data_IF_733086567187
#
_entry.id   IF_733086567187
#
_cell.length_a   1.000
_cell.length_b   1.000
_cell.length_c   1.000
_cell.angle_alpha   90.00
_cell.angle_beta   90.00
_cell.angle_gamma   90.00
#
_symmetry.space_group_name_H-M   'P 1'
#
loop_
_entity.id
_entity.type
_entity.pdbx_description
1 polymer ?
#
# COMPACT_ATOMS: atom_id res chain seq x y z
N UNK A 1 7.59 13.29 5.86
CA UNK A 1 7.35 11.80 5.32
C UNK A 1 7.83 10.69 5.62
N UNK A 2 7.23 10.02 6.51
CA UNK A 2 7.84 8.51 6.75
C UNK A 2 7.22 7.38 6.09
N UNK A 3 7.78 6.37 5.91
CA UNK A 3 7.36 5.51 5.07
C UNK A 3 6.23 4.68 6.31
N UNK A 4 4.96 4.68 5.79
CA UNK A 4 4.08 3.68 6.05
C UNK A 4 3.53 2.29 5.84
N UNK A 5 3.14 2.20 4.93
CA UNK A 5 3.29 1.14 3.79
C UNK A 5 3.36 0.71 2.75
N UNK A 6 4.26 -0.88 2.04
CA UNK A 6 4.53 -1.27 0.75
C UNK A 6 3.24 -2.12 0.38
N UNK A 7 3.06 -1.69 -1.00
CA UNK A 7 1.30 -2.00 -1.81
C UNK A 7 1.95 -2.98 -2.78
N UNK A 8 1.41 -4.59 -1.96
CA UNK A 8 1.76 -5.65 -3.22
C UNK A 8 0.23 -5.82 -3.99
N UNK A 9 -0.20 -5.61 -5.18
CA UNK A 9 -0.91 -5.57 -6.15
C UNK A 9 -0.95 -7.11 -6.20
N UNK A 10 -2.64 -7.50 -6.43
CA UNK A 10 -2.74 -9.31 -6.60
C UNK A 10 -3.76 -8.97 -7.73
N UNK A 11 -4.03 -10.00 -8.36
CA UNK A 11 -5.22 -10.53 -9.60
C UNK A 11 -6.51 -10.76 -8.81
N UNK A 12 -6.10 -11.68 -7.61
CA UNK A 12 -7.19 -11.92 -6.12
C UNK A 12 -6.63 -11.88 -5.53
N UNK A 13 -7.32 -11.91 -4.37
CA UNK A 13 -6.85 -11.74 -2.83
C UNK A 13 -6.07 -13.24 -2.76
N UNK A 14 -6.46 -14.08 -2.93
CA UNK A 14 -6.22 -15.14 -2.64
C UNK A 14 -4.89 -15.95 -3.67
N UNK A 15 -4.37 -15.28 -4.52
CA UNK A 15 -3.03 -15.43 -5.26
C UNK A 15 -2.35 -15.04 -4.47
N UNK A 16 -2.42 -13.32 -3.58
CA UNK A 16 -2.06 -12.50 -2.50
C UNK A 16 -1.51 -13.82 -1.59
N UNK A 17 -2.47 -14.00 -0.67
CA UNK A 17 -2.26 -15.00 0.15
C UNK A 17 -1.30 -16.29 0.26
N UNK A 18 -1.42 -16.89 -1.38
CA UNK A 18 -0.51 -17.87 -1.75
C UNK A 18 0.94 -17.37 -2.10
N UNK A 19 1.01 -16.02 -2.59
CA UNK A 19 2.18 -15.53 -3.05
C UNK A 19 3.22 -15.40 -1.66
N UNK A 20 2.61 -14.51 -0.66
CA UNK A 20 3.04 -14.62 0.77
C UNK A 20 3.52 -15.39 1.39
N UNK A 21 2.66 -16.65 1.65
CA UNK A 21 3.50 -17.99 1.94
C UNK A 21 4.62 -18.52 1.19
N UNK A 22 4.33 -18.29 -0.58
CA UNK A 22 5.70 -19.07 -0.96
C UNK A 22 6.96 -18.51 -0.63
N UNK A 23 7.09 -16.48 -1.03
CA UNK A 23 7.65 -15.57 -0.99
C UNK A 23 8.91 -15.22 0.21
N UNK A 24 7.38 -14.49 1.23
CA UNK A 24 7.98 -14.18 2.50
C UNK A 24 7.49 -15.70 3.60
N UNK A 25 7.13 -16.74 3.17
CA UNK A 25 6.98 -18.27 4.16
C UNK A 25 5.84 -18.23 5.55
N UNK A 26 5.01 -17.15 5.25
CA UNK A 26 3.99 -17.55 6.10
C UNK A 26 2.69 -16.51 5.59
N UNK A 27 1.58 -16.74 5.61
CA UNK A 27 0.23 -16.47 6.18
C UNK A 27 0.56 -14.60 6.58
N UNK A 28 -0.32 -13.80 5.96
CA UNK A 28 -0.54 -12.54 5.68
C UNK A 28 -2.35 -12.69 6.89
N UNK A 29 -1.64 -11.97 8.16
CA UNK A 29 -2.81 -11.34 8.83
C UNK A 29 -4.03 -11.25 8.31
N UNK A 30 -5.19 -11.34 8.95
CA UNK A 30 -6.94 -10.88 8.08
C UNK A 30 -6.30 -9.37 7.94
N UNK A 31 -7.19 -9.25 6.91
CA UNK A 31 -7.38 -7.02 6.96
C UNK A 31 -8.83 -6.66 6.46
N UNK A 32 -9.18 -6.49 5.62
CA UNK A 32 -10.81 -5.87 5.70
C UNK A 32 -11.08 -5.49 4.06
N UNK A 33 -12.18 -4.83 3.76
CA UNK A 33 -12.75 -4.63 2.67
C UNK A 33 -12.62 -2.67 2.85
N UNK A 34 -12.14 -1.89 1.69
CA UNK A 34 -12.48 -1.06 1.41
C UNK A 34 -13.67 0.01 0.58
N UNK A 35 -15.21 -0.50 0.85
CA UNK A 35 -16.19 0.12 1.04
C UNK A 35 -16.34 1.43 -0.17
N UNK A 36 -15.04 2.28 -0.43
CA UNK A 36 -15.25 3.23 -0.75
C UNK A 36 -14.22 3.01 -2.15
N UNK A 37 -14.04 2.42 -2.40
CA UNK A 37 -12.72 1.83 -3.44
C UNK A 37 -13.36 0.39 -4.38
N UNK A 38 -13.94 -0.47 -3.83
CA UNK A 38 -14.24 -2.04 -4.08
C UNK A 38 -13.33 -2.35 -3.98
N UNK A 39 -12.44 -2.66 -3.10
CA UNK A 39 -10.84 -3.81 -2.61
C UNK A 39 -11.18 -4.08 -1.49
N UNK A 40 -10.05 -5.14 -0.90
CA UNK A 40 -10.01 -5.94 -0.12
C UNK A 40 -8.62 -6.12 0.27
N UNK A 41 -8.29 -6.52 1.41
CA UNK A 41 -6.74 -6.42 1.53
C UNK A 41 -6.16 -7.86 2.47
N UNK A 42 -5.15 -8.45 2.73
CA UNK A 42 -4.57 -8.82 3.76
C UNK A 42 -3.28 -7.91 4.22
N UNK A 43 -3.17 -7.93 5.49
CA UNK A 43 -1.71 -7.14 6.13
C UNK A 43 -0.71 -7.81 6.93
N UNK A 44 0.64 -7.58 6.74
CA UNK A 44 1.91 -8.03 7.50
C UNK A 44 2.54 -7.26 7.89
N UNK A 45 2.91 -7.25 9.30
CA UNK A 45 3.76 -6.11 10.21
C UNK A 45 4.93 -6.42 9.52
N UNK A 46 5.90 -5.36 9.10
CA UNK A 46 7.01 -5.66 8.39
C UNK A 46 7.84 -4.33 9.32
N UNK A 47 7.71 -4.05 10.52
CA UNK A 47 7.88 -2.87 11.52
C UNK A 47 9.78 -2.83 11.76
N UNK A 48 10.67 -2.55 11.09
CA UNK A 48 12.11 -2.58 12.23
C UNK A 48 12.38 -1.15 12.62
N UNK A 49 13.63 -1.49 13.41
CA UNK A 49 14.17 -0.24 14.18
C UNK A 49 14.13 0.57 12.88
N UNK A 50 14.80 0.96 11.63
CA UNK A 50 14.80 1.63 10.69
C UNK A 50 13.76 2.40 10.02
N UNK A 51 12.79 1.37 10.03
CA UNK A 51 11.20 1.16 9.05
C UNK A 51 10.31 1.03 10.86
N UNK A 52 9.95 2.17 11.46
CA UNK A 52 8.96 1.51 12.71
C UNK A 52 7.63 1.76 12.31
N UNK A 53 6.51 1.33 13.01
CA UNK A 53 5.29 1.46 12.51
C UNK A 53 5.19 0.91 11.01
N UNK A 54 5.19 -0.17 10.49
CA UNK A 54 5.57 -0.14 8.93
C UNK A 54 4.96 -1.89 8.66
N UNK A 55 3.78 -1.82 7.74
CA UNK A 55 3.50 -2.68 7.18
C UNK A 55 3.65 -3.24 6.09
N UNK A 56 3.14 -4.35 5.30
CA UNK A 56 3.02 -4.97 3.57
C UNK A 56 1.19 -4.86 3.65
N UNK A 57 1.19 -4.19 2.93
CA UNK A 57 -0.52 -4.50 2.22
C UNK A 57 -0.53 -5.40 0.68
N UNK A 58 -1.13 -6.61 1.28
CA UNK A 58 -1.55 -7.61 -0.08
C UNK A 58 -2.97 -6.65 -0.15
N UNK A 59 -2.78 -6.44 -1.39
CA UNK A 59 -4.47 -5.30 -2.09
C UNK A 59 -4.80 -6.46 -3.64
N UNK A 60 -6.22 -6.48 -3.81
CA UNK A 60 -6.94 -6.82 -4.86
C UNK A 60 -7.70 -6.24 -4.96
N UNK A 61 -8.72 -5.84 -6.36
CA UNK A 61 -10.14 -5.29 -6.63
C UNK A 61 -11.04 -6.92 -6.03
N UNK A 62 -12.03 -6.41 -4.83
CA UNK A 62 -13.31 -7.31 -4.62
C UNK A 62 -14.36 -7.23 -5.35
N UNK A 63 -14.30 -8.42 -5.67
CA UNK A 63 -15.41 -8.70 -7.19
C UNK A 63 -16.92 -8.94 -6.62
N UNK A 64 -16.74 -9.02 -4.83
CA UNK A 64 -18.48 -8.55 -4.57
C UNK A 64 -18.61 -7.11 -4.22
N UNK A 65 -17.91 -6.75 -3.80
CA UNK A 65 -17.75 -4.95 -3.87
C UNK A 65 -18.30 -4.10 -4.79
N UNK A 66 -19.28 -3.04 -4.74
CA UNK A 66 -19.46 -2.33 -5.98
C UNK A 66 -18.02 -1.79 -6.27
N UNK A 67 -18.13 -0.88 -7.23
CA UNK A 67 -16.95 -0.16 -7.61
C UNK A 67 -17.09 1.24 -7.07
N UNK A 68 -15.98 2.25 -6.95
CA UNK A 68 -16.19 3.35 -6.46
C UNK A 68 -16.30 4.16 -7.54
N UNK A 69 -17.89 5.32 -6.84
CA UNK A 69 -18.73 6.23 -7.30
C UNK A 69 -18.00 7.42 -8.02
N UNK A 70 -17.53 7.60 -9.22
CA UNK A 70 -17.47 9.34 -9.80
C UNK A 70 -15.66 9.50 -9.51
N UNK A 71 -14.93 7.89 -9.64
CA UNK A 71 -13.85 7.72 -9.55
C UNK A 71 -13.06 6.65 -9.38
N UNK A 72 -11.49 6.41 -10.25
CA UNK A 72 -11.07 5.11 -10.00
C UNK A 72 -10.67 4.58 -8.97
N UNK A 73 -10.41 3.02 -8.69
CA UNK A 73 -9.55 2.68 -8.14
C UNK A 73 -8.21 3.56 -7.35
N UNK A 74 -7.57 3.14 -6.77
CA UNK A 74 -6.03 4.16 -6.15
C UNK A 74 -5.30 2.70 -7.07
N UNK A 75 -3.96 3.07 -6.52
CA UNK A 75 -2.67 2.46 -6.83
C UNK A 75 -2.76 1.87 -8.54
N UNK A 76 -3.13 2.93 -9.51
CA UNK A 76 -3.46 2.34 -10.45
C UNK A 76 -4.46 0.76 -11.15
N UNK A 77 -5.17 0.27 -10.40
CA UNK A 77 -6.10 -0.84 -10.44
C UNK A 77 -6.84 -1.03 -11.28
N UNK A 78 -7.34 0.17 -11.52
CA UNK A 78 -8.11 0.13 -12.73
C UNK A 78 -7.18 0.13 -14.09
N UNK A 79 -6.11 0.00 -14.33
CA UNK A 79 -5.58 0.16 -15.28
C UNK A 79 -5.34 -1.07 -15.86
N UNK A 80 -5.66 -1.56 -17.56
CA UNK A 80 -5.51 -3.04 -17.78
C UNK A 80 -4.18 -3.45 -17.99
N UNK A 81 -3.35 -2.62 -18.33
CA UNK A 81 -1.86 -2.58 -18.06
C UNK A 81 -1.26 -3.18 -16.78
N UNK A 82 -1.68 -2.88 -15.87
CA UNK A 82 -1.25 -3.45 -14.64
C UNK A 82 -2.15 -4.66 -14.16
N UNK A 83 -3.60 -5.20 -14.47
CA UNK A 83 -4.49 -6.07 -14.36
C UNK A 83 -3.48 -6.79 -15.25
N UNK A 84 -3.55 -7.06 -16.30
CA UNK A 84 -2.52 -7.64 -17.02
C UNK A 84 -1.39 -8.25 -16.66
N UNK A 85 -0.13 -7.73 -15.74
CA UNK A 85 0.74 -7.54 -15.49
C UNK A 85 1.02 -8.84 -14.03
N UNK A 86 -0.15 -8.30 -13.67
CA UNK A 86 -0.74 -9.13 -12.24
C UNK A 86 -1.08 -10.58 -12.63
N UNK A 87 -2.26 -10.45 -13.76
CA UNK A 87 -2.30 -12.28 -14.48
C UNK A 87 -1.18 -13.02 -14.84
N UNK A 88 -0.02 -12.14 -15.37
CA UNK A 88 0.72 -12.63 -16.14
C UNK A 88 2.10 -12.96 -15.22
N UNK A 89 2.23 -11.79 -14.37
CA UNK A 89 3.69 -12.28 -13.75
C UNK A 89 3.65 -12.47 -12.09
N UNK A 90 1.97 -12.40 -11.48
CA UNK A 90 1.81 -12.82 -10.57
C UNK A 90 1.92 -11.50 -9.36
N UNK A 91 1.67 -11.40 -8.13
CA UNK A 91 1.32 -10.74 -6.88
C UNK A 91 3.26 -9.95 -7.28
N UNK A 92 2.82 -8.45 -6.96
CA UNK A 92 4.47 -7.65 -7.15
C UNK A 92 4.05 -6.45 -6.04
N UNK A 93 5.21 -5.87 -6.27
CA UNK A 93 5.43 -4.61 -5.42
C UNK A 93 4.50 -3.63 -6.49
N UNK A 94 3.39 -3.02 -6.03
CA UNK A 94 3.12 -2.03 -6.98
C UNK A 94 3.40 -0.26 -6.77
N UNK A 95 2.95 -0.14 -5.40
CA UNK A 95 3.26 1.14 -4.78
C UNK A 95 3.61 0.93 -3.28
N UNK A 96 3.63 2.16 -2.94
CA UNK A 96 4.09 2.23 -1.41
C UNK A 96 3.42 3.94 -1.01
N UNK A 97 3.39 3.79 0.30
CA UNK A 97 2.90 5.10 1.12
C UNK A 97 3.14 5.63 1.80
N UNK A 98 3.27 6.70 2.43
CA UNK A 98 3.92 7.86 3.16
C UNK A 98 2.93 8.34 3.97
N UNK A 99 3.15 7.85 5.55
CA UNK A 99 2.55 9.08 6.45
C UNK A 99 2.56 10.20 6.31
N UNK A 100 2.11 11.35 6.76
CA UNK A 100 2.23 12.64 7.16
C UNK A 100 1.74 13.03 8.63
N UNK A 101 1.98 13.75 9.30
CA UNK A 101 1.27 14.50 10.56
C UNK A 101 0.28 15.71 9.93
N UNK A 102 0.36 15.98 9.08
CA UNK A 102 -0.69 17.33 8.30
C UNK A 102 -0.78 17.32 6.73
N UNK A 103 -1.85 16.36 6.02
CA UNK A 103 -2.39 16.08 5.25
C UNK A 103 -2.10 17.33 4.18
N UNK A 104 -3.22 18.44 4.63
CA UNK A 104 -3.08 19.70 3.97
C UNK A 104 -1.95 20.79 3.62
N UNK A 105 -0.88 20.83 4.36
CA UNK A 105 0.27 21.52 4.61
C UNK A 105 1.32 20.34 3.53
N UNK A 106 1.45 19.18 3.30
CA UNK A 106 1.81 18.10 3.25
C UNK A 106 1.71 18.35 0.82
N UNK A 107 0.21 18.35 1.16
CA UNK A 107 -0.07 18.76 -0.30
C UNK A 107 0.23 19.89 -1.18
N UNK A 108 -0.09 20.91 0.04
CA UNK A 108 0.15 22.06 -0.72
C UNK A 108 1.88 22.01 -0.86
N UNK A 109 2.20 21.66 -0.14
CA UNK A 109 4.31 21.45 -0.54
C UNK A 109 4.03 20.75 -1.52
N UNK A 110 3.50 19.84 -1.94
CA UNK A 110 3.39 19.13 -3.60
C UNK A 110 3.12 19.83 -4.50
N UNK A 111 1.99 20.15 -4.35
CA UNK A 111 1.33 21.68 -5.17
C UNK A 111 2.36 22.22 -5.73
N UNK A 112 3.19 23.34 -4.38
CA UNK A 112 4.39 24.16 -5.07
C UNK A 112 5.69 23.51 -5.92
N UNK A 113 5.75 22.45 -6.11
CA UNK A 113 6.62 21.28 -6.26
C UNK A 113 5.98 21.06 -7.84
N UNK A 114 5.11 21.34 -8.08
CA UNK A 114 4.16 20.89 -9.17
C UNK A 114 3.93 19.73 -9.17
N UNK A 115 3.64 18.91 -8.60
CA UNK A 115 2.97 17.39 -8.02
C UNK A 115 1.76 17.74 -7.76
N UNK A 116 0.56 17.22 -8.42
CA UNK A 116 -0.54 16.73 -7.98
C UNK A 116 -1.02 15.66 -7.22
N UNK A 117 -0.90 15.40 -6.22
CA UNK A 117 -1.29 13.95 -5.48
C UNK A 117 -2.53 13.83 -5.09
N UNK A 118 -3.49 14.75 -5.63
CA UNK A 118 -4.92 14.78 -5.58
C UNK A 118 -5.24 15.39 -4.12
N UNK A 119 -6.78 14.91 -3.68
CA UNK A 119 -7.26 16.11 -2.62
C UNK A 119 -7.33 14.62 -1.62
N UNK A 120 -7.10 14.77 -0.16
CA UNK A 120 -7.84 14.02 1.01
C UNK A 120 -9.22 13.79 0.73
N UNK A 121 -8.87 12.41 0.78
CA UNK A 121 -10.43 11.70 1.01
C UNK A 121 -10.40 10.78 2.69
N UNK A 122 -11.40 11.33 3.42
CA UNK A 122 -11.58 10.48 4.63
C UNK A 122 -12.35 9.37 4.57
N UNK A 123 -11.62 8.29 5.30
CA UNK A 123 -12.01 6.36 5.40
C UNK A 123 -11.87 6.14 6.66
N UNK A 124 -12.31 4.82 6.87
CA UNK A 124 -12.64 4.48 8.29
C UNK A 124 -12.73 2.86 8.08
N UNK A 125 -12.48 1.72 9.01
CA UNK A 125 -12.57 0.30 8.84
C UNK A 125 -12.69 -0.07 10.29
N UNK A 126 -13.76 -0.27 11.17
CA UNK A 126 -13.52 -0.42 12.31
C UNK A 126 -13.17 0.68 13.17
N UNK A 127 -12.03 0.80 13.97
CA UNK A 127 -11.33 2.04 14.90
C UNK A 127 -10.25 2.69 14.12
N UNK A 128 -10.00 1.97 13.21
CA UNK A 128 -9.40 2.58 12.08
C UNK A 128 -9.74 4.03 11.34
N UNK A 129 -9.34 5.14 11.23
CA UNK A 129 -9.31 6.81 10.66
C UNK A 129 -8.36 7.03 10.02
N UNK A 130 -8.81 7.55 9.21
CA UNK A 130 -7.69 8.51 7.98
C UNK A 130 -8.30 9.14 7.16
N UNK A 131 -6.72 10.18 6.94
CA UNK A 131 -7.54 10.44 5.28
C UNK A 131 -6.62 10.16 4.74
N UNK A 132 -6.47 10.02 3.17
CA UNK A 132 -5.71 9.69 2.64
C UNK A 132 -5.76 10.16 0.95
N UNK A 133 -4.46 10.74 0.44
CA UNK A 133 -4.49 11.67 -1.37
C UNK A 133 -5.20 11.06 -2.04
N UNK A 134 -5.92 11.18 -2.57
CA UNK A 134 -6.07 10.57 -4.21
C UNK A 134 -6.54 11.45 -4.97
N UNK A 135 -5.56 11.10 -6.52
CA UNK A 135 -6.93 11.26 -7.54
C UNK A 135 -7.77 10.91 -7.66
N UNK A 136 -8.76 11.70 -8.73
CA UNK A 136 -9.79 11.13 -9.17
C UNK A 136 -9.74 10.09 -10.34
N UNK A 137 -8.37 10.14 -11.21
CA UNK A 137 -8.09 9.31 -12.47
C UNK A 137 -7.66 7.77 -11.13
N UNK A 138 -7.22 7.87 -10.26
CA UNK A 138 -6.99 6.68 -9.28
C UNK A 138 -5.41 6.43 -9.31
N UNK A 139 -4.93 7.16 -10.65
CA UNK A 139 -3.16 6.76 -10.61
C UNK A 139 -2.33 6.95 -9.65
N UNK A 140 -1.53 6.36 -9.84
CA UNK A 140 0.07 6.80 -8.53
C UNK A 140 0.74 7.48 -9.43
N UNK A 141 1.32 8.40 -8.43
CA UNK A 141 2.12 9.53 -8.62
C UNK A 141 3.39 8.50 -9.17
N UNK A 142 3.78 8.75 -10.71
CA UNK A 142 4.42 8.02 -11.48
C UNK A 142 6.15 8.62 -11.66
N UNK A 143 5.73 10.38 -11.63
CA UNK A 143 6.84 11.03 -11.40
C UNK A 143 7.83 10.33 -10.07
N UNK A 144 9.17 9.82 -10.11
CA UNK A 144 10.40 9.43 -9.25
C UNK A 144 9.33 8.56 -8.17
N UNK A 145 8.92 8.14 -8.21
CA UNK A 145 8.77 7.06 -6.89
C UNK A 145 7.99 7.81 -5.86
N UNK A 146 7.18 8.83 -6.15
CA UNK A 146 6.36 9.28 -5.17
C UNK A 146 5.35 8.63 -4.59
N UNK A 147 5.12 8.64 -3.00
CA UNK A 147 3.83 7.91 -2.69
C UNK A 147 2.96 8.91 -2.94
N UNK A 148 1.54 7.63 -2.56
CA UNK A 148 0.65 8.16 -1.75
C UNK A 148 0.72 8.88 -0.26
N UNK A 149 -0.27 9.99 0.14
CA UNK A 149 0.16 10.17 1.47
C UNK A 149 -0.85 9.83 1.96
N UNK A 150 -0.40 9.39 3.32
CA UNK A 150 -1.77 8.96 4.20
C UNK A 150 -1.63 9.99 5.90
N UNK A 151 -2.32 9.93 6.29
CA UNK A 151 -2.70 10.78 7.78
C UNK A 151 -3.27 10.21 8.64
N UNK A 152 -3.04 9.31 9.56
CA UNK A 152 -3.37 8.78 10.17
C UNK A 152 -4.32 9.58 11.47
N UNK A 153 -5.77 9.23 12.11
CA UNK A 153 -6.41 10.28 13.00
C UNK A 153 -5.67 10.09 14.49
N UNK A 154 -5.17 11.56 14.77
CA UNK A 154 -4.81 11.79 16.09
C UNK A 154 -4.99 11.19 17.21
N UNK A 155 -3.97 10.07 18.26
CA UNK A 155 -4.20 9.43 19.30
C UNK A 155 -5.12 7.72 18.80
N UNK A 156 -5.54 7.79 17.42
CA UNK A 156 -6.57 6.66 16.79
C UNK A 156 -4.95 5.42 16.77
N UNK A 157 -5.83 4.51 16.50
CA UNK A 157 -4.58 2.99 16.51
C UNK A 157 -4.18 3.16 14.75
N UNK A 158 -2.68 2.62 14.46
CA UNK A 158 -2.60 1.90 13.55
C UNK A 158 -2.40 0.67 13.02
N UNK A 159 -2.10 0.13 12.28
CA UNK A 159 -2.74 -0.80 11.51
C UNK A 159 -1.36 -2.12 12.02
N UNK A 160 -0.01 -1.31 11.52
CA UNK A 160 1.04 -2.09 12.03
C UNK A 160 0.90 -2.57 13.99
N UNK A 161 0.54 -1.75 14.79
CA UNK A 161 0.47 -1.69 16.31
C UNK A 161 -0.38 -2.84 16.89
N UNK A 162 -1.65 -3.14 16.01
CA UNK A 162 -2.49 -4.06 16.15
C UNK A 162 -2.24 -5.45 15.66
N UNK A 163 -1.22 -5.45 14.11
CA UNK A 163 -0.78 -6.55 13.66
C UNK A 163 0.16 -7.49 14.25
N UNK A 164 0.45 -8.56 14.72
CA UNK A 164 0.72 -9.41 15.28
C UNK A 164 2.40 -9.55 14.97
N UNK A 165 3.26 -9.79 15.48
CA UNK A 165 4.73 -9.78 15.16
C UNK A 165 4.80 -11.14 14.02
N UNK A 166 5.44 -10.58 12.63
CA UNK A 166 5.18 -11.35 11.79
C UNK A 166 6.49 -12.35 11.84
N UNK A 167 7.37 -11.88 12.38
CA UNK A 167 9.38 -12.42 12.10
C UNK A 167 9.79 -12.31 10.75
N UNK A 168 9.09 -11.39 9.91
CA UNK A 168 9.67 -10.32 9.08
C UNK A 168 9.33 -9.10 9.13
N UNK A 169 10.97 -8.14 8.67
CA UNK A 169 11.53 -7.38 9.09
C UNK A 169 11.96 -6.58 7.61
N UNK A 170 11.44 -4.69 7.74
CA UNK A 170 12.03 -3.88 6.47
C UNK A 170 13.46 -3.81 6.48
N UNK A 171 14.68 -4.16 5.76
CA UNK A 171 15.73 -3.77 6.15
C UNK A 171 16.51 -2.65 5.19
N UNK A 172 15.89 -2.67 4.26
CA UNK A 172 16.26 -1.38 3.11
C UNK A 172 15.01 -0.86 2.27
N UNK A 173 14.37 0.31 2.21
CA UNK A 173 14.09 0.76 1.07
C UNK A 173 14.37 1.77 -0.03
N UNK A 174 14.16 1.33 -1.00
CA UNK A 174 14.29 2.97 -1.93
C UNK A 174 13.15 3.06 -3.37
N UNK A 175 13.09 4.30 -3.39
CA UNK A 175 12.11 4.51 -4.01
C UNK A 175 12.44 5.96 -5.09
N UNK A 176 14.01 6.00 -5.36
CA UNK A 176 14.29 7.18 -6.67
C UNK A 176 14.43 6.70 -7.84
N UNK A 177 15.10 5.60 -8.24
CA UNK A 177 16.07 5.13 -9.07
C UNK A 177 14.78 3.89 -9.46
N UNK A 178 13.26 3.72 -9.26
CA UNK A 178 12.73 2.59 -8.80
C UNK A 178 12.11 2.41 -7.20
N UNK A 179 11.18 1.52 -7.49
CA UNK A 179 10.81 0.78 -5.86
C UNK A 179 11.46 -0.33 -5.69
N UNK A 180 11.97 -0.18 -5.29
CA UNK A 180 12.74 -1.65 -4.25
C UNK A 180 12.38 -1.55 -2.61
N UNK A 181 11.97 -3.01 -2.26
CA UNK A 181 12.65 -3.23 -0.84
C UNK A 181 13.25 -4.41 -0.45
N UNK A 182 13.62 -4.30 0.50
CA UNK A 182 14.83 -5.69 1.34
C UNK A 182 14.06 -6.14 2.74
N UNK A 183 13.89 -7.75 2.53
CA UNK A 183 12.82 -7.73 3.66
C UNK A 183 13.72 -9.08 4.21
N UNK A 184 14.10 -9.28 5.61
CA UNK A 184 14.52 -9.90 6.58
C UNK A 184 13.36 -11.32 6.72
N UNK A 185 12.87 -12.23 6.07
CA UNK A 185 11.89 -13.40 6.14
C UNK A 185 12.75 -14.36 6.35
N UNK A 186 11.50 -15.64 7.17
CA UNK A 186 12.09 -16.78 7.55
C UNK A 186 12.69 -17.35 6.79
N UNK A 187 12.72 -17.37 4.99
CA UNK A 187 13.09 -17.81 4.25
C UNK A 187 14.82 -16.88 3.39
N UNK A 188 15.18 -16.22 4.29
CA UNK A 188 15.98 -15.19 4.10
C UNK A 188 15.96 -14.17 3.86
N UNK A 189 16.47 -13.25 2.81
CA UNK A 189 16.43 -11.72 2.24
C UNK A 189 15.47 -12.51 1.00
N UNK A 190 14.55 -11.76 0.62
CA UNK A 190 14.18 -11.27 -0.46
C UNK A 190 14.03 -9.46 -0.59
N UNK A 191 13.98 -9.63 -1.80
CA UNK A 191 14.12 -8.32 -2.90
C UNK A 191 12.53 -8.51 -3.31
N UNK A 192 12.13 -7.67 -3.23
CA UNK A 192 10.65 -6.89 -3.84
C UNK A 192 11.13 -5.78 -4.86
N UNK A 193 11.00 -5.67 -5.68
CA UNK A 193 10.90 -5.01 -7.06
C UNK A 193 9.69 -4.26 -7.37
N UNK A 194 9.60 -3.25 -8.38
CA UNK A 194 8.40 -2.51 -8.31
C UNK A 194 7.93 -3.63 -9.87
N UNK A 195 6.73 -3.98 -9.47
CA UNK A 195 6.32 -5.01 -10.97
C UNK A 195 6.04 -3.90 -12.30
N UNK A 196 6.58 -4.35 -13.22
CA UNK A 196 6.86 -3.80 -14.48
C UNK A 196 5.64 -3.49 -15.54
#
# INVERSE_FOLDING_TARGET
MQLDHLVVGAATLDEGVAWCERVLGLSPAPGGSHALMGTHNRLLNISSAAHPRCYLEIIAIDPLAPGPVGRARWFDLDQPALQQALREQGPGLIHWVARVAQMDAALAQMRSEGVDAGEPVAAQRGDLRWRIALRQDGRRLRREGLPTLIEWAAGGPHPADQLPVSGISLQRFEARDGLNAWLDTPRGEVQLSLLA
#
